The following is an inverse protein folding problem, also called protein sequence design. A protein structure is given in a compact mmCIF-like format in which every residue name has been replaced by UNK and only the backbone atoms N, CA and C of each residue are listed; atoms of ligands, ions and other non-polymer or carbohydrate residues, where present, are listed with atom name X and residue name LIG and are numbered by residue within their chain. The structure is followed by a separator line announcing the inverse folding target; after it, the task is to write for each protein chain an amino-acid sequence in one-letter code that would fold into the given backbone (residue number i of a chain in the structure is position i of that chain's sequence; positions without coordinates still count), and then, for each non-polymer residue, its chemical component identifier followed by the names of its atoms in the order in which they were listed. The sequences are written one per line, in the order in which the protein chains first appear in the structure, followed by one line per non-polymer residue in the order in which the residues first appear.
data_IF_558828292732
#
_entry.id   IF_558828292732
#
_cell.length_a   1.000
_cell.length_b   1.000
_cell.length_c   1.000
_cell.angle_alpha   90.00
_cell.angle_beta   90.00
_cell.angle_gamma   90.00
#
_symmetry.space_group_name_H-M   'P 1'
#
loop_
_entity.id
_entity.type
_entity.pdbx_description
1 polymer ?
#
# COMPACT_ATOMS: atom_id res chain seq x y z
N UNK A 1 -33.99 33.49 68.67
CA UNK A 1 -33.10 33.65 69.59
C UNK A 1 -31.32 33.33 68.70
N UNK A 2 -30.90 34.55 67.90
CA UNK A 2 -29.38 34.05 67.56
C UNK A 2 -28.23 34.06 68.50
N UNK A 3 -27.11 33.08 68.80
CA UNK A 3 -25.91 34.01 67.70
C UNK A 3 -24.93 32.98 67.03
N UNK A 4 -24.75 33.78 66.18
CA UNK A 4 -23.53 33.37 65.33
C UNK A 4 -22.13 33.07 66.31
N UNK A 5 -21.25 31.96 65.86
CA UNK A 5 -19.61 31.96 65.97
C UNK A 5 -19.34 31.91 64.34
N UNK A 6 -18.93 32.56 63.42
CA UNK A 6 -17.96 31.96 62.24
C UNK A 6 -16.55 31.39 62.74
N UNK A 7 -16.22 30.36 62.03
CA UNK A 7 -14.73 30.57 61.98
C UNK A 7 -14.21 30.11 60.68
N UNK A 8 -13.08 30.83 60.35
CA UNK A 8 -12.97 30.69 58.38
C UNK A 8 -11.91 29.52 58.79
N UNK A 9 -12.23 28.72 57.58
CA UNK A 9 -11.16 27.63 57.42
C UNK A 9 -10.62 27.81 55.80
N UNK A 10 -9.29 28.74 55.57
CA UNK A 10 -8.49 28.39 54.64
C UNK A 10 -8.14 27.57 54.02
N UNK A 11 -8.54 26.68 52.49
CA UNK A 11 -8.46 25.72 52.07
C UNK A 11 -6.94 26.06 51.33
N UNK A 12 -6.29 25.22 52.16
CA UNK A 12 -4.72 25.22 51.03
C UNK A 12 -4.95 24.53 50.07
N UNK A 13 -4.75 25.45 49.06
CA UNK A 13 -4.50 24.53 47.28
C UNK A 13 -3.48 23.83 47.56
N UNK A 14 -2.66 22.67 48.09
CA UNK A 14 -1.99 22.11 47.73
C UNK A 14 -1.67 21.48 46.27
N UNK A 15 -1.86 22.21 45.33
CA UNK A 15 -1.29 21.72 43.65
C UNK A 15 0.00 20.64 43.91
N UNK A 16 0.04 19.58 44.55
CA UNK A 16 0.71 18.02 44.43
C UNK A 16 1.07 18.17 42.42
N UNK A 17 2.11 18.74 41.93
CA UNK A 17 3.08 18.49 40.95
C UNK A 17 2.97 16.71 40.71
N UNK A 18 2.13 16.38 40.09
CA UNK A 18 2.22 14.45 40.20
C UNK A 18 3.25 14.37 39.08
N UNK A 19 4.24 13.69 39.63
CA UNK A 19 5.54 13.42 38.92
C UNK A 19 4.53 12.16 37.98
N UNK A 20 4.92 12.86 36.45
CA UNK A 20 4.32 11.79 35.60
C UNK A 20 4.98 10.49 35.63
N UNK A 21 4.19 9.55 35.82
CA UNK A 21 4.40 8.05 35.93
C UNK A 21 4.20 7.93 34.82
N UNK A 22 5.63 7.59 34.47
CA UNK A 22 6.44 7.18 33.03
C UNK A 22 5.41 5.66 32.90
N UNK A 23 4.66 6.23 32.19
CA UNK A 23 3.33 4.69 31.51
C UNK A 23 4.44 3.63 30.72
N UNK A 24 3.78 2.53 30.91
CA UNK A 24 4.77 1.49 30.18
C UNK A 24 4.55 1.94 28.65
N UNK A 25 5.62 1.69 27.81
CA UNK A 25 5.90 2.57 26.70
C UNK A 25 5.72 3.78 25.94
N UNK A 26 5.76 4.90 27.34
CA UNK A 26 5.83 6.27 27.32
C UNK A 26 4.57 6.72 26.38
N UNK A 27 3.36 6.22 26.27
CA UNK A 27 2.77 6.60 25.89
C UNK A 27 1.35 6.83 26.99
N UNK A 28 1.12 8.25 27.12
CA UNK A 28 -0.01 8.56 28.02
C UNK A 28 -1.60 8.24 27.81
N UNK A 29 -2.09 8.63 28.99
CA UNK A 29 -3.95 8.27 28.53
C UNK A 29 -4.33 8.78 27.05
N UNK A 30 -4.02 9.47 26.49
CA UNK A 30 -4.38 9.94 25.58
C UNK A 30 -3.98 9.01 24.36
N UNK A 31 -2.42 9.08 23.79
CA UNK A 31 -1.70 8.04 23.19
C UNK A 31 -2.45 6.75 23.56
N UNK A 32 -2.62 5.98 24.64
CA UNK A 32 -3.15 4.65 24.63
C UNK A 32 -4.51 4.84 24.12
N UNK A 33 -5.04 6.06 24.19
CA UNK A 33 -6.63 5.53 24.21
C UNK A 33 -7.06 5.81 22.35
N UNK A 34 -6.17 6.78 21.72
CA UNK A 34 -6.19 7.19 19.98
C UNK A 34 -6.02 5.70 19.56
N UNK A 35 -4.77 4.75 20.62
CA UNK A 35 -3.95 3.47 20.20
C UNK A 35 -5.09 2.41 20.09
N UNK A 36 -5.87 2.19 20.97
CA UNK A 36 -6.82 1.38 21.64
C UNK A 36 -8.23 1.64 20.46
N UNK A 37 -8.21 2.89 20.50
CA UNK A 37 -9.49 2.54 19.28
C UNK A 37 -8.70 2.47 17.80
N UNK A 38 -7.65 3.34 17.28
CA UNK A 38 -8.01 2.96 15.94
C UNK A 38 -7.39 1.26 15.64
N UNK A 39 -6.48 0.25 16.81
CA UNK A 39 -6.63 -0.95 16.61
C UNK A 39 -7.47 -1.59 16.94
N UNK A 40 -8.98 -1.35 17.51
CA UNK A 40 -9.93 -1.53 17.45
C UNK A 40 -10.80 -1.55 16.20
N UNK A 41 -10.35 -0.61 15.22
CA UNK A 41 -10.90 -0.66 13.71
C UNK A 41 -9.84 -0.85 13.06
N UNK A 42 -8.93 -1.43 13.22
CA UNK A 42 -7.55 -2.28 12.10
C UNK A 42 -8.60 -4.02 12.28
N UNK A 43 -9.12 -4.22 13.75
CA UNK A 43 -9.13 -5.20 13.98
C UNK A 43 -10.70 -5.98 13.50
N UNK A 44 -11.47 -4.62 13.76
CA UNK A 44 -13.17 -5.08 13.58
C UNK A 44 -12.95 -5.30 11.44
N UNK A 45 -11.96 -4.85 11.22
CA UNK A 45 -11.56 -4.75 9.42
C UNK A 45 -10.72 -6.41 9.17
N UNK A 46 -10.58 -6.99 10.34
CA UNK A 46 -10.20 -8.49 9.79
C UNK A 46 -11.05 -9.43 9.97
N UNK A 47 -10.74 -10.49 8.85
CA UNK A 47 -11.43 -11.33 8.81
C UNK A 47 -11.30 -12.68 9.65
N UNK A 48 -9.78 -13.17 9.67
CA UNK A 48 -9.61 -13.73 11.12
C UNK A 48 -8.86 -12.79 11.90
N UNK A 49 -9.20 -12.63 13.10
CA UNK A 49 -8.11 -12.28 14.03
C UNK A 49 -6.59 -12.56 14.09
N UNK A 50 -6.66 -13.82 13.70
CA UNK A 50 -5.28 -14.37 14.16
C UNK A 50 -5.03 -14.91 12.74
N UNK A 51 -4.57 -14.67 11.76
CA UNK A 51 -4.42 -15.25 10.53
C UNK A 51 -3.36 -16.37 10.40
N UNK A 52 -2.86 -16.95 11.34
CA UNK A 52 -1.83 -17.94 11.37
C UNK A 52 -2.72 -19.42 11.75
N UNK A 53 -3.89 -18.83 12.39
CA UNK A 53 -4.90 -19.83 12.37
C UNK A 53 -5.95 -20.18 11.42
N UNK A 54 -6.03 -19.55 10.26
CA UNK A 54 -6.33 -19.47 8.86
C UNK A 54 -5.50 -20.90 7.81
N UNK A 55 -5.28 -22.40 7.46
CA UNK A 55 -4.85 -22.82 7.28
C UNK A 55 -4.69 -22.47 5.73
N UNK A 56 -5.33 -21.12 5.20
CA UNK A 56 -5.44 -21.10 3.55
C UNK A 56 -3.51 -20.11 4.06
N UNK A 57 -3.38 -20.01 5.07
CA UNK A 57 -2.15 -18.96 5.08
C UNK A 57 -0.88 -19.67 5.40
N UNK A 58 -1.53 -20.98 6.03
CA UNK A 58 -0.30 -21.83 6.36
C UNK A 58 0.66 -21.77 4.90
N UNK A 59 2.16 -22.02 5.46
CA UNK A 59 2.90 -22.88 4.26
C UNK A 59 2.94 -24.34 4.42
N UNK A 60 2.40 -24.92 3.58
CA UNK A 60 2.62 -26.50 3.22
C UNK A 60 3.62 -27.14 3.54
N UNK A 61 3.67 -28.52 4.09
CA UNK A 61 4.84 -29.34 4.61
C UNK A 61 5.88 -29.49 3.40
N UNK A 62 5.40 -29.49 1.83
CA UNK A 62 6.09 -29.54 0.79
C UNK A 62 6.37 -28.29 -0.18
N UNK A 63 6.15 -26.81 0.66
CA UNK A 63 6.36 -26.01 -0.03
C UNK A 63 7.42 -25.96 -0.92
N UNK A 64 8.61 -26.33 -0.55
CA UNK A 64 10.33 -26.37 -1.02
C UNK A 64 9.25 -27.42 -2.69
N UNK A 65 8.85 -28.10 -2.99
CA UNK A 65 8.83 -28.47 -4.05
C UNK A 65 7.52 -27.78 -4.98
N UNK A 66 7.79 -26.74 -4.73
CA UNK A 66 6.90 -26.29 -5.71
C UNK A 66 7.97 -24.52 -6.40
N UNK A 67 7.66 -24.33 -7.72
CA UNK A 67 8.77 -23.11 -7.92
C UNK A 67 7.89 -22.05 -8.45
N UNK A 68 8.59 -20.57 -8.72
CA UNK A 68 8.31 -19.81 -9.18
C UNK A 68 7.41 -19.61 -9.85
N UNK A 69 6.20 -18.81 -9.89
CA UNK A 69 4.74 -18.83 -10.93
C UNK A 69 3.91 -19.93 -10.13
N UNK A 70 4.17 -20.92 -9.48
CA UNK A 70 2.93 -22.09 -9.12
C UNK A 70 1.91 -21.93 -8.14
N UNK A 71 0.68 -22.52 -8.73
CA UNK A 71 -0.10 -22.11 -7.28
C UNK A 71 -0.23 -23.17 -6.75
N UNK A 72 -0.12 -22.99 -5.03
CA UNK A 72 -0.24 -24.12 -4.39
C UNK A 72 -1.51 -23.95 -3.57
N UNK A 73 -2.43 -22.98 -3.35
CA UNK A 73 -3.86 -23.55 -3.32
C UNK A 73 -4.84 -22.42 -3.74
N UNK A 74 -5.63 -22.67 -3.80
CA UNK A 74 -6.73 -22.19 -4.45
C UNK A 74 -7.84 -22.37 -3.62
N UNK A 75 -8.76 -21.05 -2.97
CA UNK A 75 -9.70 -20.89 -2.17
C UNK A 75 -11.25 -20.57 -2.53
N UNK A 76 -12.00 -21.06 -3.42
CA UNK A 76 -12.96 -20.45 -3.56
C UNK A 76 -13.78 -19.81 -1.85
N UNK A 77 -14.60 -18.84 -2.07
CA UNK A 77 -15.20 -17.93 -1.21
C UNK A 77 -16.36 -18.57 -1.45
N UNK A 78 -17.10 -19.22 -0.19
CA UNK A 78 -18.49 -19.68 -0.62
C UNK A 78 -19.40 -18.44 -0.92
N UNK A 79 -20.47 -18.31 -1.22
CA UNK A 79 -21.26 -16.87 -1.59
C UNK A 79 -22.00 -16.58 -0.40
N UNK A 80 -22.50 -17.27 0.62
CA UNK A 80 -22.64 -17.34 1.59
C UNK A 80 -21.72 -16.55 2.86
N UNK A 81 -20.57 -17.17 2.68
CA UNK A 81 -19.40 -16.17 3.58
C UNK A 81 -18.94 -14.92 3.11
N UNK A 82 -19.16 -15.03 1.62
CA UNK A 82 -18.45 -13.15 0.78
C UNK A 82 -19.64 -12.42 1.75
N UNK A 83 -20.62 -12.65 2.26
CA UNK A 83 -21.42 -11.30 2.94
C UNK A 83 -21.21 -11.23 4.36
N UNK A 84 -20.56 -12.50 5.20
CA UNK A 84 -20.54 -13.10 6.29
C UNK A 84 -19.12 -12.20 6.67
N UNK A 85 -17.97 -12.80 6.53
CA UNK A 85 -16.65 -12.74 6.55
C UNK A 85 -16.22 -11.96 6.20
N UNK A 86 -16.22 -11.30 4.77
CA UNK A 86 -16.00 -10.50 3.89
C UNK A 86 -17.48 -9.43 4.07
N UNK A 87 -17.00 -8.33 3.08
CA UNK A 87 -18.40 -6.89 2.54
C UNK A 87 -18.09 -6.86 1.68
N UNK A 88 -18.07 -7.99 0.62
CA UNK A 88 -18.42 -7.94 -0.71
C UNK A 88 -19.27 -7.35 -1.10
N UNK A 89 -19.73 -6.44 -2.36
CA UNK A 89 -20.42 -6.43 -3.53
C UNK A 89 -21.46 -7.28 -3.86
N UNK A 90 -22.60 -7.67 -3.43
CA UNK A 90 -22.69 -8.88 -3.81
C UNK A 90 -23.39 -9.64 -5.66
N UNK A 91 -22.89 -8.80 -6.65
CA UNK A 91 -22.26 -8.75 -7.75
C UNK A 91 -21.44 -9.44 -7.97
N UNK A 92 -20.56 -9.52 -6.83
CA UNK A 92 -18.88 -9.98 -6.94
C UNK A 92 -19.02 -11.61 -6.39
N UNK A 93 -17.93 -12.31 -6.85
CA UNK A 93 -17.22 -13.23 -6.11
C UNK A 93 -16.04 -13.32 -6.29
N UNK A 94 -15.44 -14.24 -5.29
CA UNK A 94 -13.99 -14.31 -4.79
C UNK A 94 -13.23 -15.39 -4.51
N UNK A 95 -11.95 -15.77 -4.77
CA UNK A 95 -10.98 -16.63 -4.43
C UNK A 95 -9.90 -15.83 -3.95
N UNK A 96 -9.52 -16.62 -2.90
CA UNK A 96 -8.31 -16.43 -2.24
C UNK A 96 -6.62 -17.36 -3.24
N UNK A 97 -5.53 -17.05 -3.04
CA UNK A 97 -4.80 -17.70 -4.10
C UNK A 97 -3.63 -17.83 -2.95
N UNK A 98 -2.86 -18.93 -2.68
CA UNK A 98 -1.66 -19.00 -2.20
C UNK A 98 -0.98 -19.64 -3.86
N UNK A 99 0.49 -18.38 -3.74
CA UNK A 99 1.29 -18.97 -5.05
C UNK A 99 2.82 -18.67 -4.72
N UNK A 100 3.64 -19.11 -5.85
CA UNK A 100 4.38 -18.86 -5.69
C UNK A 100 5.39 -17.40 -6.61
N UNK A 101 6.10 -16.31 -5.45
CA UNK A 101 7.11 -15.77 -6.39
C UNK A 101 8.57 -15.58 -6.15
N UNK A 102 9.20 -14.50 -6.57
CA UNK A 102 10.60 -14.93 -6.55
C UNK A 102 10.88 -13.30 -5.14
N UNK A 103 12.13 -14.09 -4.19
CA UNK A 103 12.59 -13.49 -3.73
C UNK A 103 13.84 -12.11 -4.88
N UNK A 104 14.40 -11.86 -3.89
CA UNK A 104 15.70 -10.62 -5.07
C UNK A 104 17.21 -11.01 -5.55
N UNK A 105 17.00 -12.95 -5.23
CA UNK A 105 17.94 -13.74 -6.11
C UNK A 105 17.38 -14.65 -7.34
N UNK A 106 16.07 -14.29 -7.26
CA UNK A 106 15.05 -15.05 -7.71
C UNK A 106 14.81 -16.63 -7.57
N UNK A 107 14.75 -16.37 -6.22
CA UNK A 107 14.34 -18.31 -5.52
C UNK A 107 12.98 -17.71 -5.11
N UNK A 108 12.15 -19.16 -5.03
CA UNK A 108 10.82 -19.11 -4.79
C UNK A 108 10.96 -19.19 -3.24
N UNK A 109 9.58 -18.06 -3.32
CA UNK A 109 8.78 -17.73 -1.69
C UNK A 109 7.68 -17.69 -2.09
N UNK A 110 6.84 -17.69 -1.00
CA UNK A 110 5.34 -17.51 -1.15
C UNK A 110 4.61 -16.07 -0.83
N UNK A 111 3.41 -16.15 -1.53
CA UNK A 111 2.87 -14.94 -1.54
C UNK A 111 1.33 -15.76 -1.68
N UNK A 112 0.57 -14.61 -0.89
CA UNK A 112 -1.23 -14.81 -1.12
C UNK A 112 -1.66 -13.67 -1.90
N UNK A 113 -2.79 -13.41 -2.26
CA UNK A 113 -3.91 -12.79 -2.90
C UNK A 113 -5.12 -13.16 -2.99
N UNK A 114 -6.25 -12.24 -3.80
CA UNK A 114 -7.26 -12.77 -4.14
C UNK A 114 -7.76 -12.36 -5.61
N UNK A 115 -8.93 -12.82 -5.70
CA UNK A 115 -9.47 -12.46 -7.28
C UNK A 115 -10.74 -12.31 -6.88
N UNK A 116 -10.97 -11.15 -7.48
CA UNK A 116 -12.91 -10.96 -7.73
C UNK A 116 -13.13 -11.29 -9.05
N UNK A 117 -14.46 -12.22 -9.19
CA UNK A 117 -15.35 -12.02 -10.38
C UNK A 117 -16.41 -11.52 -10.53
N UNK A 118 -16.72 -10.37 -11.35
CA UNK A 118 -18.19 -10.75 -11.47
C UNK A 118 -19.17 -11.33 -11.95
N UNK A 119 -20.39 -11.14 -11.37
CA UNK A 119 -21.61 -12.14 -12.17
C UNK A 119 -21.63 -12.10 -13.69
N UNK A 120 -21.38 -11.35 -14.58
CA UNK A 120 -21.60 -11.12 -16.09
C UNK A 120 -20.13 -10.78 -16.10
N UNK A 121 -20.02 -11.02 -18.01
CA UNK A 121 -18.99 -10.94 -18.85
C UNK A 121 -19.61 -9.87 -19.71
N UNK A 122 -19.40 -8.61 -19.70
CA UNK A 122 -19.72 -7.25 -20.50
C UNK A 122 -19.54 -7.64 -22.36
N UNK A 123 -18.79 -8.81 -22.31
CA UNK A 123 -17.67 -9.15 -23.90
C UNK A 123 -18.92 -9.69 -23.92
N UNK A 124 -20.08 -10.47 -23.25
CA UNK A 124 -20.86 -11.89 -23.54
C UNK A 124 -20.08 -12.89 -23.21
N UNK A 125 -21.55 -14.13 -22.58
CA UNK A 125 -20.86 -15.62 -21.89
C UNK A 125 -19.89 -16.22 -22.44
N UNK A 126 -19.16 -16.32 -23.92
CA UNK A 126 -18.59 -17.19 -24.59
C UNK A 126 -17.11 -16.53 -24.62
N UNK A 127 -17.30 -15.15 -24.28
CA UNK A 127 -15.77 -14.45 -24.35
C UNK A 127 -15.21 -14.54 -23.17
N UNK A 128 -13.61 -14.19 -22.98
CA UNK A 128 -13.09 -14.00 -21.34
C UNK A 128 -13.40 -13.17 -21.17
N UNK A 129 -13.18 -13.15 -19.80
CA UNK A 129 -13.37 -11.66 -18.95
C UNK A 129 -12.06 -11.22 -19.55
N UNK A 130 -12.09 -9.89 -19.70
CA UNK A 130 -10.71 -8.66 -19.14
C UNK A 130 -9.93 -9.07 -17.87
N UNK A 131 -9.10 -8.94 -17.86
CA UNK A 131 -8.01 -8.92 -16.67
C UNK A 131 -7.75 -7.52 -16.17
N UNK A 132 -7.35 -6.84 -14.95
CA UNK A 132 -6.78 -6.43 -14.62
C UNK A 132 -6.05 -6.85 -13.17
N UNK A 133 -4.80 -6.41 -13.33
CA UNK A 133 -4.11 -6.39 -11.42
C UNK A 133 -4.28 -5.27 -10.60
N UNK A 134 -4.98 -5.53 -9.36
CA UNK A 134 -4.51 -4.37 -8.73
C UNK A 134 -3.68 -4.17 -7.90
N UNK A 135 -3.43 -3.59 -7.31
CA UNK A 135 -2.43 -3.00 -6.47
C UNK A 135 -2.36 -2.44 -5.44
N UNK A 136 -2.23 -2.63 -4.40
CA UNK A 136 -2.15 -1.94 -3.08
C UNK A 136 -1.57 -0.88 -2.64
N UNK A 137 -2.16 0.21 -1.60
CA UNK A 137 -1.19 1.70 -1.09
C UNK A 137 -0.66 -0.01 0.60
N UNK A 138 -0.21 1.00 1.15
CA UNK A 138 0.71 0.70 2.31
C UNK A 138 -0.26 0.04 3.46
N UNK A 139 -0.75 -0.79 3.32
CA UNK A 139 -1.80 -1.81 4.50
C UNK A 139 -1.02 -1.52 5.31
N UNK A 140 -0.10 -2.47 6.38
CA UNK A 140 0.77 -2.17 7.53
C UNK A 140 1.86 -3.44 7.11
N UNK A 141 2.76 -3.37 8.18
CA UNK A 141 3.55 -3.91 8.04
C UNK A 141 4.20 -5.78 8.74
N UNK A 142 2.70 -6.33 8.97
CA UNK A 142 2.85 -7.51 9.57
C UNK A 142 1.55 -8.53 8.44
N UNK A 143 1.80 -9.58 8.68
CA UNK A 143 0.87 -10.95 8.19
C UNK A 143 -0.66 -10.54 8.22
N UNK A 144 -0.66 -10.10 9.18
CA UNK A 144 -2.31 -9.48 9.62
C UNK A 144 -2.98 -8.30 8.48
N UNK A 145 -1.78 -7.67 8.58
CA UNK A 145 -2.88 -6.68 7.27
C UNK A 145 -2.74 -7.07 5.71
N UNK A 146 -2.42 -7.92 5.66
CA UNK A 146 -2.93 -8.47 4.21
C UNK A 146 -4.27 -7.99 3.62
N UNK A 147 -4.16 -7.75 2.02
CA UNK A 147 -5.89 -6.76 1.81
C UNK A 147 -6.55 -8.33 1.41
N UNK A 148 -6.41 -9.68 1.60
CA UNK A 148 -7.07 -10.67 1.68
C UNK A 148 -8.03 -10.88 2.84
N UNK A 149 -7.44 -10.56 3.69
CA UNK A 149 -7.67 -10.67 5.12
C UNK A 149 -8.98 -9.72 5.55
N UNK A 150 -8.41 -8.74 4.87
CA UNK A 150 -9.49 -7.62 5.13
C UNK A 150 -10.83 -7.35 4.44
N UNK A 151 -11.95 -7.27 5.16
CA UNK A 151 -13.05 -7.47 4.93
C UNK A 151 -13.82 -6.98 4.04
N UNK A 152 -13.32 -5.46 3.79
CA UNK A 152 -13.43 -4.86 2.62
C UNK A 152 -12.91 -5.19 1.48
N UNK A 153 -11.69 -6.08 1.70
CA UNK A 153 -10.19 -6.32 0.89
C UNK A 153 -9.63 -5.17 0.70
N UNK A 154 -9.50 -4.10 1.65
CA UNK A 154 -8.54 -2.73 1.67
C UNK A 154 -8.76 -1.85 0.17
N UNK A 155 -9.13 -0.38 0.66
CA UNK A 155 -9.74 0.47 -0.33
C UNK A 155 -11.02 0.20 -0.73
N UNK A 156 -11.79 -1.28 -0.61
CA UNK A 156 -13.09 -1.14 -1.17
C UNK A 156 -13.56 -0.66 -2.58
N UNK A 157 -14.41 0.62 -2.57
CA UNK A 157 -14.81 1.13 -3.56
C UNK A 157 -13.91 2.28 -4.76
N UNK A 158 -12.96 2.71 -3.88
CA UNK A 158 -11.57 2.96 -4.78
C UNK A 158 -10.88 1.80 -4.81
N UNK A 159 -10.54 0.84 -4.42
CA UNK A 159 -10.02 -0.23 -5.09
C UNK A 159 -10.68 -0.72 -6.03
N UNK A 160 -10.05 -2.57 -5.48
CA UNK A 160 -10.73 -3.35 -6.18
C UNK A 160 -12.12 -3.56 -7.14
N UNK A 161 -13.18 -3.00 -6.21
CA UNK A 161 -14.65 -3.46 -6.39
C UNK A 161 -14.59 -2.32 -7.04
N UNK A 162 -14.32 -1.35 -7.23
CA UNK A 162 -14.77 -0.11 -8.36
C UNK A 162 -14.02 -1.27 -9.72
N UNK A 163 -13.19 -2.17 -10.06
CA UNK A 163 -12.71 -2.32 -11.18
C UNK A 163 -13.91 -3.77 -11.17
N UNK A 164 -13.83 -4.32 -10.36
CA UNK A 164 -14.37 -5.43 -10.74
C UNK A 164 -16.09 -5.23 -11.28
N UNK A 165 -16.57 -4.41 -10.10
CA UNK A 165 -17.89 -3.72 -10.91
C UNK A 165 -18.04 -3.30 -12.18
N UNK A 166 -16.94 -2.98 -13.16
CA UNK A 166 -16.66 -2.43 -14.44
C UNK A 166 -16.62 -3.64 -15.62
N UNK A 167 -16.38 -4.86 -14.74
CA UNK A 167 -16.69 -6.39 -15.13
C UNK A 167 -15.51 -6.51 -15.47
N UNK A 168 -14.32 -6.71 -15.32
CA UNK A 168 -13.41 -6.98 -15.06
C UNK A 168 -12.92 -8.03 -13.99
N UNK A 169 -11.85 -9.34 -14.59
CA UNK A 169 -11.52 -10.06 -13.44
C UNK A 169 -10.90 -8.93 -12.65
N UNK A 170 -10.61 -8.75 -11.45
CA UNK A 170 -9.07 -8.23 -10.75
C UNK A 170 -8.70 -9.61 -9.75
N UNK A 171 -7.13 -9.13 -10.43
CA UNK A 171 -6.49 -10.19 -9.65
C UNK A 171 -5.28 -8.96 -8.56
N UNK A 172 -5.51 -9.41 -7.05
CA UNK A 172 -4.73 -8.34 -6.59
C UNK A 172 -3.79 -9.50 -5.29
N UNK A 173 -2.83 -9.18 -5.78
CA UNK A 173 -1.53 -9.75 -4.61
C UNK A 173 -1.88 -8.91 -3.64
N UNK A 174 -1.37 -9.95 -2.57
CA UNK A 174 -1.18 -9.24 -0.73
C UNK A 174 0.32 -8.65 -0.27
N UNK A 175 1.45 -8.92 -1.44
CA UNK A 175 2.55 -8.90 -1.90
C UNK A 175 3.30 -9.81 -0.37
N UNK A 176 4.33 -10.21 -1.24
CA UNK A 176 5.21 -11.57 -0.41
C UNK A 176 5.41 -11.02 1.37
N UNK A 177 5.32 -11.53 2.67
CA UNK A 177 5.10 -11.68 3.54
C UNK A 177 3.77 -11.08 3.83
N UNK A 178 2.86 -10.04 3.60
CA UNK A 178 1.61 -10.24 3.62
C UNK A 178 1.15 -11.10 3.55
N UNK A 179 0.19 -11.45 4.44
CA UNK A 179 -0.85 -12.80 4.87
C UNK A 179 0.71 -14.31 4.72
N UNK A 180 1.29 -14.59 3.32
CA UNK A 180 1.82 -15.33 3.15
C UNK A 180 3.68 -15.23 4.83
N UNK A 181 3.97 -16.55 4.89
CA UNK A 181 5.02 -16.23 5.92
C UNK A 181 5.93 -16.73 5.46
N UNK A 182 6.66 -15.87 5.68
CA UNK A 182 8.39 -15.30 5.46
C UNK A 182 9.13 -15.22 5.94
N UNK A 183 10.75 -15.85 6.42
CA UNK A 183 11.94 -15.73 6.95
C UNK A 183 11.75 -13.80 7.11
N UNK A 184 11.63 -12.90 5.85
CA UNK A 184 12.19 -11.83 6.14
C UNK A 184 11.00 -10.75 6.35
N UNK A 185 9.90 -11.28 6.56
CA UNK A 185 8.76 -10.37 6.93
C UNK A 185 8.23 -9.90 5.62
N UNK A 186 7.34 -8.97 5.44
CA UNK A 186 6.92 -7.93 4.67
C UNK A 186 8.18 -7.01 4.36
N UNK A 187 8.30 -6.83 2.85
CA UNK A 187 9.25 -6.00 2.63
C UNK A 187 8.87 -5.11 2.07
N UNK A 188 8.08 -3.93 3.05
CA UNK A 188 7.46 -3.00 2.67
C UNK A 188 8.48 -2.00 1.66
N UNK A 189 7.83 -0.95 0.63
CA UNK A 189 8.39 -0.73 -0.38
C UNK A 189 9.44 -1.10 -1.32
N UNK A 190 9.16 -2.25 -1.82
CA UNK A 190 10.22 -3.27 -2.01
C UNK A 190 9.36 -3.94 -3.59
N UNK A 191 9.68 -2.24 -4.36
CA UNK A 191 8.56 -2.68 -5.80
C UNK A 191 8.98 -3.20 -6.98
N UNK A 192 10.38 -3.96 -6.79
CA UNK A 192 11.09 -4.81 -7.87
C UNK A 192 10.50 -6.35 -7.50
N UNK A 193 10.21 -6.39 -5.97
CA UNK A 193 10.00 -7.83 -5.64
C UNK A 193 8.30 -7.50 -5.65
N UNK A 194 7.29 -6.39 -5.67
CA UNK A 194 5.88 -6.47 -5.67
C UNK A 194 5.66 -6.64 -7.06
N UNK A 195 6.15 -5.84 -7.77
CA UNK A 195 6.32 -6.38 -9.61
C UNK A 195 6.35 -8.33 -9.40
N UNK A 196 7.10 -8.58 -9.15
CA UNK A 196 7.46 -9.92 -9.53
C UNK A 196 5.76 -10.49 -8.35
N UNK A 197 5.45 -10.03 -7.93
CA UNK A 197 4.36 -10.76 -6.89
C UNK A 197 3.09 -10.67 -8.13
N UNK A 198 2.93 -9.32 -9.13
CA UNK A 198 2.14 -8.96 -9.76
C UNK A 198 2.05 -10.24 -10.99
N UNK A 199 3.31 -10.39 -11.16
CA UNK A 199 3.89 -11.03 -12.49
C UNK A 199 3.40 -12.73 -11.91
N UNK A 200 3.56 -13.34 -11.15
CA UNK A 200 3.77 -14.64 -10.95
C UNK A 200 2.85 -15.43 -10.17
N UNK A 201 1.79 -13.91 -9.58
CA UNK A 201 0.82 -14.22 -9.50
C UNK A 201 -0.36 -14.12 -10.38
N UNK A 202 -0.74 -13.23 -11.46
CA UNK A 202 -1.34 -14.01 -12.50
C UNK A 202 -0.80 -14.93 -13.43
N UNK A 203 0.54 -15.68 -13.54
CA UNK A 203 0.58 -16.57 -13.93
C UNK A 203 -0.20 -17.76 -13.32
N UNK A 204 -0.25 -17.67 -11.90
CA UNK A 204 -0.78 -18.49 -11.19
C UNK A 204 -2.10 -18.39 -11.21
N UNK A 205 -2.52 -17.35 -11.36
CA UNK A 205 -4.16 -17.11 -11.65
C UNK A 205 -4.86 -17.70 -13.15
N UNK A 206 -3.77 -17.48 -14.00
CA UNK A 206 -4.17 -17.67 -15.15
C UNK A 206 -3.90 -19.89 -15.40
N UNK A 207 -3.17 -19.77 -14.98
CA UNK A 207 -3.38 -21.57 -14.79
C UNK A 207 -4.44 -21.95 -13.95
N UNK A 208 -5.09 -21.05 -13.50
CA UNK A 208 -6.28 -21.51 -12.77
C UNK A 208 -7.49 -21.25 -13.24
N UNK A 209 -7.88 -20.56 -13.96
CA UNK A 209 -9.45 -19.67 -14.56
C UNK A 209 -8.43 -20.27 -16.34
N UNK A 210 -7.76 -20.47 -16.48
CA UNK A 210 -7.33 -21.20 -18.65
C UNK A 210 -7.98 -20.02 -19.28
N UNK A 211 -9.31 -20.74 -20.00
CA UNK A 211 -9.50 -19.47 -21.18
C UNK A 211 -10.84 -18.91 -21.07
N UNK A 212 -11.23 -18.52 -19.64
CA UNK A 212 -12.31 -17.72 -18.70
C UNK A 212 -11.93 -16.30 -18.71
N UNK A 213 -10.14 -16.18 -18.76
CA UNK A 213 -9.94 -15.16 -18.67
C UNK A 213 -8.79 -14.38 -20.01
N UNK A 214 -8.57 -13.40 -20.23
CA UNK A 214 -7.88 -13.26 -21.49
C UNK A 214 -6.40 -12.84 -21.35
N UNK A 215 -5.38 -12.92 -22.34
CA UNK A 215 -4.11 -12.84 -22.09
C UNK A 215 -3.80 -11.33 -21.92
N UNK A 216 -4.33 -10.95 -22.60
CA UNK A 216 -4.38 -9.31 -22.52
C UNK A 216 -4.75 -9.14 -21.02
N UNK A 217 -3.48 -8.01 -20.36
CA UNK A 217 -3.95 -7.28 -18.86
C UNK A 217 -3.28 -5.77 -18.43
N UNK A 218 -3.51 -5.17 -17.97
CA UNK A 218 -3.37 -4.01 -17.36
C UNK A 218 -3.19 -4.10 -15.97
N UNK A 219 -2.19 -3.23 -15.26
CA UNK A 219 -2.38 -2.97 -13.82
C UNK A 219 -2.29 -1.69 -13.44
N UNK A 220 -2.92 -1.83 -11.84
CA UNK A 220 -3.02 -0.15 -11.70
C UNK A 220 -3.16 -0.29 -10.03
N UNK A 221 -2.31 0.57 -10.13
CA UNK A 221 -2.26 0.78 -8.13
C UNK A 221 -2.15 2.67 -7.75
N UNK A 222 -1.84 2.74 -6.27
CA UNK A 222 -1.74 3.67 -5.61
C UNK A 222 -0.80 3.58 -4.67
N UNK A 223 -0.35 4.86 -4.69
CA UNK A 223 0.75 5.08 -3.17
C UNK A 223 1.70 3.88 -3.17
N UNK A 224 2.27 2.94 -2.75
CA UNK A 224 3.01 1.64 -2.68
C UNK A 224 2.47 1.01 -3.85
N UNK A 225 1.16 0.76 -4.03
CA UNK A 225 0.77 0.13 -5.59
C UNK A 225 0.69 0.77 -6.54
N UNK A 226 0.90 2.40 -6.55
CA UNK A 226 1.32 3.00 -7.46
C UNK A 226 2.98 2.95 -8.16
N UNK A 227 3.59 2.62 -7.22
CA UNK A 227 5.17 2.57 -7.76
C UNK A 227 4.87 0.92 -7.50
N UNK A 228 3.77 -0.33 -7.04
CA UNK A 228 4.44 -1.16 -7.63
C UNK A 228 4.04 -1.53 -9.10
N UNK A 229 2.60 -0.57 -9.73
CA UNK A 229 2.17 -0.86 -11.34
C UNK A 229 3.14 -0.04 -12.00
N UNK A 230 4.05 0.97 -11.56
CA UNK A 230 4.96 1.25 -12.42
C UNK A 230 6.26 0.54 -12.92
N UNK A 231 6.80 -0.69 -11.45
CA UNK A 231 7.84 -0.96 -11.07
C UNK A 231 7.42 -2.75 -12.28
N UNK A 232 6.13 -2.45 -12.43
CA UNK A 232 5.69 -4.27 -13.11
C UNK A 232 5.50 -3.60 -14.63
N UNK A 233 5.17 -2.05 -15.01
CA UNK A 233 5.51 -1.75 -16.45
C UNK A 233 7.29 -2.08 -17.07
N UNK A 234 8.09 -1.52 -15.92
CA UNK A 234 9.47 -1.71 -16.44
C UNK A 234 10.02 -3.07 -16.11
N UNK A 235 9.38 -4.14 -15.28
CA UNK A 235 9.66 -5.56 -15.29
C UNK A 235 8.47 -6.09 -16.51
N UNK A 236 8.17 -6.30 -16.86
CA UNK A 236 7.64 -6.73 -18.32
C UNK A 236 8.65 -6.25 -19.44
N UNK A 237 9.43 -5.31 -19.48
CA UNK A 237 9.99 -4.86 -20.31
C UNK A 237 11.49 -5.68 -20.53
N UNK A 238 11.65 -6.30 -19.44
CA UNK A 238 13.26 -6.90 -19.15
C UNK A 238 13.29 -8.17 -19.65
N UNK A 239 14.10 -8.56 -20.18
CA UNK A 239 14.57 -9.74 -20.70
C UNK A 239 14.05 -11.26 -19.83
N UNK A 240 13.31 -12.10 -20.99
CA UNK A 240 12.87 -13.62 -19.52
C UNK A 240 11.64 -13.23 -18.14
N UNK A 241 11.64 -11.49 -18.48
CA UNK A 241 10.32 -11.52 -16.86
C UNK A 241 9.10 -11.10 -17.21
N UNK A 242 8.94 -11.08 -18.81
CA UNK A 242 7.46 -10.76 -19.19
C UNK A 242 6.48 -11.46 -19.12
N UNK A 243 4.90 -11.16 -18.81
CA UNK A 243 4.29 -12.60 -18.26
C UNK A 243 3.30 -12.83 -19.22
N UNK A 244 3.89 -11.59 -20.62
CA UNK A 244 2.81 -11.85 -21.98
C UNK A 244 1.82 -11.01 -22.18
N UNK A 245 1.47 -10.76 -23.04
CA UNK A 245 0.14 -9.53 -23.24
C UNK A 245 -0.05 -8.18 -22.34
N UNK A 246 0.63 -7.83 -21.61
CA UNK A 246 0.37 -6.61 -20.87
C UNK A 246 0.32 -5.51 -22.06
N UNK A 247 -1.00 -5.23 -21.56
CA UNK A 247 -1.21 -3.94 -22.09
C UNK A 247 -1.19 -2.34 -22.32
N UNK A 248 -0.52 -2.27 -20.24
CA UNK A 248 -0.09 -0.87 -19.79
C UNK A 248 -0.01 -1.08 -18.58
N UNK A 249 0.52 -0.01 -17.56
CA UNK A 249 0.54 0.32 -16.08
C UNK A 249 -0.52 1.56 -16.19
N UNK A 250 -1.68 1.71 -14.78
CA UNK A 250 -1.24 2.95 -14.17
C UNK A 250 -1.33 3.48 -12.95
N UNK A 251 -0.04 4.30 -12.64
CA UNK A 251 0.55 4.49 -11.13
C UNK A 251 -0.12 6.09 -11.08
N UNK A 252 -0.87 5.85 -9.91
CA UNK A 252 -1.66 6.45 -9.10
C UNK A 252 -0.55 6.81 -7.75
N UNK A 253 -0.23 7.99 -8.13
CA UNK A 253 0.73 9.03 -6.25
C UNK A 253 2.11 7.87 -5.87
N UNK A 254 2.63 7.79 -7.49
CA UNK A 254 3.57 6.37 -6.93
C UNK A 254 4.83 7.03 -5.93
N UNK A 255 5.11 6.04 -4.84
CA UNK A 255 6.04 6.15 -4.06
C UNK A 255 7.69 5.58 -4.70
N UNK A 256 7.91 6.32 -5.50
CA UNK A 256 9.41 5.96 -6.49
C UNK A 256 10.55 6.01 -5.43
N UNK A 257 10.74 6.72 -4.73
CA UNK A 257 12.17 7.86 -4.14
C UNK A 257 11.45 7.50 -2.41
N UNK A 258 11.66 6.66 -1.69
CA UNK A 258 11.35 7.06 -0.33
C UNK A 258 13.04 7.31 -0.01
N UNK A 259 14.18 7.06 -0.54
CA UNK A 259 15.27 8.12 -0.08
C UNK A 259 15.61 9.78 -0.69
N UNK A 260 14.24 10.18 -1.17
CA UNK A 260 14.32 11.23 -1.47
C UNK A 260 13.03 12.10 -0.78
N UNK A 261 11.75 11.15 -0.34
CA UNK A 261 10.57 11.05 0.02
C UNK A 261 10.65 11.83 1.38
N UNK A 262 11.39 10.99 2.53
CA UNK A 262 11.57 10.77 3.53
C UNK A 262 12.07 12.00 4.24
N UNK A 263 13.56 12.37 3.96
CA UNK A 263 14.33 13.93 4.02
C UNK A 263 12.93 15.22 4.05
N UNK A 264 12.81 15.01 2.52
CA UNK A 264 11.99 16.03 2.50
C UNK A 264 10.21 16.00 3.60
N UNK A 265 10.14 14.95 3.70
CA UNK A 265 8.95 14.87 5.11
C UNK A 265 9.56 15.93 6.52
N UNK A 266 10.50 15.22 6.57
CA UNK A 266 10.86 15.94 7.54
C UNK A 266 11.26 17.61 7.66
N UNK A 267 11.83 18.30 6.63
CA UNK A 267 11.97 19.57 6.33
C UNK A 267 10.71 20.01 5.79
N UNK A 268 9.46 19.58 5.77
CA UNK A 268 7.95 20.09 5.80
C UNK A 268 7.59 19.99 6.83
N UNK A 269 7.78 19.20 7.85
CA UNK A 269 7.18 18.98 9.18
C UNK A 269 8.14 20.22 10.12
N UNK A 270 9.06 20.28 9.75
CA UNK A 270 10.11 21.54 10.47
C UNK A 270 10.18 21.11 11.85
N UNK A 271 9.79 22.18 12.67
CA UNK A 271 9.63 22.10 14.33
C UNK A 271 8.22 20.78 14.95
N UNK A 272 7.48 21.04 13.62
CA UNK A 272 5.95 20.49 13.97
C UNK A 272 5.92 19.06 14.25
N UNK A 273 4.92 17.84 14.53
CA UNK A 273 4.27 16.74 14.09
C UNK A 273 4.88 15.97 12.50
N UNK A 274 5.66 14.84 12.22
CA UNK A 274 6.27 14.94 11.13
C UNK A 274 5.25 13.45 11.16
N UNK A 275 4.66 13.29 12.10
CA UNK A 275 3.81 11.48 11.82
C UNK A 275 4.61 10.58 11.13
N UNK A 276 5.65 10.12 11.20
CA UNK A 276 6.07 9.38 10.16
C UNK A 276 5.82 7.77 10.42
N UNK A 277 4.79 7.56 10.40
CA UNK A 277 4.62 6.09 10.41
C UNK A 277 5.50 5.15 9.35
N UNK A 278 5.18 5.76 8.03
CA UNK A 278 5.86 4.92 6.93
C UNK A 278 6.94 4.77 7.07
N UNK A 279 7.97 5.71 7.34
CA UNK A 279 9.12 5.79 7.31
C UNK A 279 9.60 4.65 8.40
N UNK A 280 8.95 4.37 9.68
CA UNK A 280 9.57 3.34 10.83
C UNK A 280 9.38 2.39 10.26
N UNK A 281 8.14 1.98 9.51
CA UNK A 281 7.83 1.06 8.88
C UNK A 281 8.55 0.45 8.11
N UNK A 282 9.27 0.93 7.56
CA UNK A 282 10.23 1.08 6.25
C UNK A 282 11.82 0.71 6.80
N UNK A 283 12.18 1.35 8.05
CA UNK A 283 13.26 1.00 8.14
C UNK A 283 13.26 -0.56 9.64
N UNK A 284 12.20 -0.70 10.18
CA UNK A 284 12.04 -2.07 10.66
C UNK A 284 12.04 -3.21 9.38
N UNK A 285 11.40 -2.80 8.18
CA UNK A 285 11.43 -3.54 7.04
C UNK A 285 13.46 -4.16 6.78
N UNK A 286 13.90 -2.43 6.65
CA UNK A 286 15.23 -2.47 6.06
C UNK A 286 16.41 -3.21 7.11
N UNK A 287 15.71 -3.30 8.48
CA UNK A 287 16.96 -3.69 9.03
C UNK A 287 16.73 -5.11 9.23
N UNK A 288 15.45 -5.58 8.88
CA UNK A 288 15.05 -7.24 8.45
C UNK A 288 16.24 -7.72 7.36
N UNK A 289 16.15 -7.37 6.30
CA UNK A 289 17.10 -7.11 5.21
C UNK A 289 18.86 -7.04 5.59
N UNK A 290 18.84 -5.58 6.19
CA UNK A 290 20.35 -5.61 6.38
C UNK A 290 21.03 -5.29 7.76
N UNK A 291 21.84 -6.51 8.56
CA UNK A 291 22.08 -6.09 10.40
C UNK A 291 23.08 -5.73 10.21
N UNK A 292 23.49 -4.38 9.23
CA UNK A 292 24.19 -3.04 9.71
C UNK A 292 23.12 -2.24 9.65
N UNK A 293 21.98 -2.39 9.72
CA UNK A 293 20.45 -0.81 10.09
C UNK A 293 19.98 -1.81 11.10
N UNK A 294 20.38 -0.82 12.09
CA UNK A 294 19.57 -1.34 13.40
C UNK A 294 18.53 -0.50 13.96
N UNK A 295 17.33 -0.78 13.81
CA UNK A 295 16.33 0.31 14.42
C UNK A 295 16.31 1.17 15.80
N UNK A 296 17.09 0.47 16.78
CA UNK A 296 17.88 1.07 18.00
C UNK A 296 18.81 2.14 17.80
N UNK A 297 19.29 2.28 16.73
CA UNK A 297 20.56 3.37 16.43
C UNK A 297 19.96 5.02 16.04
N UNK A 298 18.69 4.41 15.57
CA UNK A 298 17.35 5.31 14.75
C UNK A 298 16.80 6.56 15.36
N UNK A 299 15.85 5.43 15.94
CA UNK A 299 14.87 5.73 16.66
C UNK A 299 14.83 6.23 18.17
N UNK A 300 13.94 7.01 18.26
CA UNK A 300 13.72 7.17 20.65
C UNK A 300 13.34 6.10 20.90
N UNK A 301 13.52 6.01 22.40
CA UNK A 301 13.33 5.06 23.23
C UNK A 301 11.75 5.02 23.33
N UNK A 302 10.76 6.73 23.21
CA UNK A 302 9.42 6.31 23.03
C UNK A 302 9.02 5.67 21.35
N UNK A 303 9.90 5.49 20.97
CA UNK A 303 9.44 4.67 19.45
C UNK A 303 9.79 3.41 19.46
N UNK A 304 11.11 2.96 20.39
CA UNK A 304 11.27 1.61 20.53
C UNK A 304 9.65 1.17 21.14
N UNK A 305 9.40 1.49 22.65
CA UNK A 305 9.05 1.14 23.27
C UNK A 305 7.64 1.00 22.74
N UNK A 306 6.88 1.72 21.54
CA UNK A 306 6.16 1.99 20.67
C UNK A 306 5.64 0.63 19.68
N UNK A 307 6.96 0.38 19.20
CA UNK A 307 7.00 -0.37 17.71
C UNK A 307 6.13 -1.97 18.58
N UNK A 308 6.43 -2.95 19.21
CA UNK A 308 5.48 -3.99 19.55
C UNK A 308 3.78 -3.82 19.66
N UNK A 309 2.97 -2.29 20.08
CA UNK A 309 1.66 -1.88 19.98
C UNK A 309 1.49 -1.53 18.50
N UNK A 310 2.69 -0.58 18.29
CA UNK A 310 1.94 -0.45 16.42
C UNK A 310 1.86 -2.18 15.58
N UNK A 311 2.77 -3.22 15.98
CA UNK A 311 2.82 -4.34 15.10
C UNK A 311 1.57 -4.92 15.52
N UNK A 312 1.11 -4.66 16.92
CA UNK A 312 -0.38 -5.46 16.62
C UNK A 312 -1.83 -5.22 15.82
N UNK A 313 -1.05 -4.11 15.24
CA UNK A 313 -2.55 -3.76 14.19
C UNK A 313 -1.85 -2.92 12.71
N UNK A 314 -2.46 -2.19 12.14
CA UNK A 314 -2.03 -2.25 10.55
C UNK A 314 -1.80 -0.69 10.50
N UNK A 315 -1.65 0.33 9.00
CA UNK A 315 -1.28 1.84 9.29
C UNK A 315 -1.95 2.45 9.85
N UNK A 316 -3.22 1.94 10.50
CA UNK A 316 -4.07 3.05 11.72
C UNK A 316 -3.45 3.12 12.68
N UNK A 317 -3.25 1.73 13.45
CA UNK A 317 -2.66 1.65 14.89
C UNK A 317 -1.37 2.21 14.97
N UNK A 318 -0.49 2.42 14.21
CA UNK A 318 1.02 3.07 13.82
C UNK A 318 0.90 4.33 13.91
N UNK A 319 -0.15 4.84 12.80
CA UNK A 319 -0.66 6.28 13.03
C UNK A 319 -0.96 7.17 14.08
N UNK A 320 -1.69 6.21 15.09
CA UNK A 320 -2.27 6.50 16.34
C UNK A 320 -1.06 6.66 17.40
N UNK A 321 -0.05 5.90 17.02
CA UNK A 321 1.25 6.28 17.67
C UNK A 321 1.97 7.27 17.32
N UNK A 322 2.23 7.85 16.24
CA UNK A 322 3.40 8.37 16.19
C UNK A 322 3.10 9.58 15.31
N UNK A 323 1.54 9.95 14.93
CA UNK A 323 1.05 10.62 14.01
C UNK A 323 1.23 12.23 14.66
N UNK A 324 1.19 12.32 16.08
CA UNK A 324 1.32 13.51 17.05
C UNK A 324 2.97 13.98 17.33
N UNK A 325 3.97 12.81 17.01
CA UNK A 325 5.57 13.25 17.23
C UNK A 325 6.25 14.26 15.87
N UNK A 326 6.98 14.71 16.40
CA UNK A 326 7.97 15.82 15.38
C UNK A 326 9.09 14.88 15.33
N UNK A 327 10.08 14.95 14.67
CA UNK A 327 10.76 14.51 13.97
C UNK A 327 12.29 14.13 14.78
N UNK A 328 12.20 15.22 16.44
CA UNK A 328 13.32 14.95 17.39
C UNK A 328 12.90 13.73 18.34
N UNK A 329 10.94 13.81 18.42
CA UNK A 329 10.35 12.72 19.43
C UNK A 329 10.40 11.58 18.49
N UNK A 330 10.62 10.96 17.26
CA UNK A 330 10.49 9.86 16.29
C UNK A 330 11.97 9.52 16.15
N UNK A 331 13.25 10.20 16.20
CA UNK A 331 14.08 9.69 15.51
C UNK A 331 15.88 10.82 16.82
N UNK A 332 16.43 9.71 17.17
CA UNK A 332 17.66 10.23 18.03
C UNK A 332 18.15 10.72 16.55
N UNK A 333 18.56 10.09 15.66
CA UNK A 333 19.50 10.83 14.44
C UNK A 333 18.57 10.38 12.98
N UNK A 334 18.89 10.84 11.96
CA UNK A 334 18.23 10.35 10.77
C UNK A 334 19.11 9.90 9.70
N UNK A 335 20.33 9.47 9.78
CA UNK A 335 21.23 9.33 9.11
C UNK A 335 21.34 7.67 8.30
N UNK A 336 20.20 7.04 8.42
CA UNK A 336 19.88 5.86 8.10
C UNK A 336 19.23 5.77 6.85
N UNK A 337 18.96 6.79 6.47
CA UNK A 337 18.53 7.43 5.01
C UNK A 337 19.27 7.88 4.19
N UNK A 338 21.20 8.05 4.59
CA UNK A 338 21.96 8.25 4.01
C UNK A 338 22.92 7.42 4.11
N UNK A 339 22.69 5.82 4.58
CA UNK A 339 23.47 4.86 5.09
C UNK A 339 23.84 4.02 3.44
N UNK A 340 24.51 3.43 3.15
CA UNK A 340 24.79 2.97 1.91
C UNK A 340 24.19 1.53 1.53
N UNK A 341 24.04 0.84 2.96
CA UNK A 341 22.87 -0.17 2.34
C UNK A 341 21.59 0.24 1.95
N UNK A 342 21.11 1.13 2.77
CA UNK A 342 19.88 1.79 2.43
C UNK A 342 19.66 2.49 1.10
N UNK A 343 20.70 3.12 0.77
CA UNK A 343 20.94 3.37 -0.67
C UNK A 343 21.18 2.15 -2.07
N UNK A 344 21.56 0.92 -1.48
CA UNK A 344 21.44 -0.21 -2.02
C UNK A 344 19.91 -0.26 -2.34
N UNK A 345 19.48 -0.67 -1.03
CA UNK A 345 18.30 -1.35 -1.07
C UNK A 345 17.19 -0.19 -1.97
N UNK A 346 17.26 0.78 -1.94
CA UNK A 346 16.97 1.86 -2.85
C UNK A 346 16.81 1.45 -4.17
N UNK A 347 17.92 0.76 -4.81
CA UNK A 347 18.49 0.27 -5.94
C UNK A 347 17.80 -1.01 -6.10
N UNK A 348 18.07 -1.77 -5.67
CA UNK A 348 17.74 -3.32 -5.88
C UNK A 348 16.50 -3.79 -5.29
N UNK A 349 15.65 -2.99 -3.73
CA UNK A 349 14.71 -3.95 -3.19
C UNK A 349 13.31 -2.94 -4.05
N UNK A 350 13.50 -1.83 -4.03
CA UNK A 350 12.59 -0.86 -4.47
C UNK A 350 12.97 -0.97 -6.29
N UNK A 351 13.93 -0.84 -6.53
CA UNK A 351 14.07 -0.96 -7.91
C UNK A 351 14.55 0.59 -9.09
N UNK A 352 15.06 1.17 -7.96
CA UNK A 352 14.82 2.55 -8.56
C UNK A 352 15.28 3.18 -9.53
N UNK A 353 15.47 4.37 -10.45
CA UNK A 353 16.15 4.33 -11.37
C UNK A 353 14.73 4.28 -12.77
N UNK A 354 15.85 5.31 -14.01
CA UNK A 354 14.76 4.97 -15.00
C UNK A 354 14.94 3.80 -15.71
N UNK A 355 14.35 2.81 -16.24
CA UNK A 355 14.08 1.89 -16.73
C UNK A 355 13.03 1.66 -18.24
N UNK A 356 13.28 1.18 -19.67
CA UNK A 356 12.02 1.37 -20.35
C UNK A 356 10.58 0.32 -19.89
N UNK A 357 9.69 1.09 -20.74
CA UNK A 357 8.56 0.19 -20.22
C UNK A 357 8.01 -0.30 -21.45
N UNK A 358 7.56 -1.66 -20.80
CA UNK A 358 7.52 -2.66 -22.24
C UNK A 358 5.26 -2.84 -22.83
N UNK A 359 4.58 -1.35 -22.25
CA UNK A 359 3.70 -1.02 -22.86
C UNK A 359 3.18 0.64 -21.93
N UNK A 360 2.36 1.23 -23.07
CA UNK A 360 1.90 2.67 -22.16
C UNK A 360 1.71 2.52 -20.91
N UNK A 361 2.01 3.44 -20.22
CA UNK A 361 2.21 3.92 -18.99
C UNK A 361 1.30 5.72 -18.60
N UNK A 362 0.39 5.17 -17.77
CA UNK A 362 -0.99 6.29 -17.09
C UNK A 362 0.04 6.75 -15.64
N UNK A 363 0.31 7.87 -15.66
CA UNK A 363 0.70 8.56 -14.31
C UNK A 363 -0.42 9.70 -13.95
N UNK A 364 -1.02 9.27 -12.62
CA UNK A 364 -1.45 10.56 -12.09
C UNK A 364 -1.06 11.04 -10.80
N UNK A 365 -0.86 12.11 -10.68
CA UNK A 365 -0.54 13.05 -9.46
C UNK A 365 -1.31 14.07 -8.92
N UNK A 366 -1.86 13.93 -7.77
CA UNK A 366 -2.42 15.61 -6.96
C UNK A 366 -1.12 16.33 -6.64
N UNK A 367 -1.15 17.54 -7.28
CA UNK A 367 -0.32 18.60 -6.71
C UNK A 367 -0.03 19.04 -5.40
N UNK A 368 -0.66 18.47 -4.71
CA UNK A 368 -1.19 18.78 -3.20
C UNK A 368 -0.46 17.59 -2.57
N UNK A 369 -0.34 16.74 -2.80
CA UNK A 369 0.27 15.88 -2.89
C UNK A 369 1.11 15.45 -1.44
N UNK A 370 0.49 15.28 -0.19
CA UNK A 370 1.74 15.41 1.21
C UNK A 370 2.51 14.21 1.58
N UNK A 371 2.29 13.54 0.80
CA UNK A 371 3.81 11.97 0.91
C UNK A 371 4.28 11.42 -0.51
N UNK A 372 3.61 11.70 -1.43
CA UNK A 372 4.52 11.22 -2.47
C UNK A 372 5.26 12.50 -3.48
N UNK A 373 4.88 13.80 -3.07
CA UNK A 373 5.15 15.36 -3.29
C UNK A 373 4.99 15.13 -5.18
N UNK A 374 4.21 15.32 -5.51
CA UNK A 374 4.51 15.71 -7.08
C UNK A 374 5.89 15.97 -8.08
N UNK A 375 6.25 16.82 -7.01
CA UNK A 375 8.27 17.10 -8.16
C UNK A 375 8.64 15.60 -8.02
N UNK A 376 8.77 14.68 -7.09
CA UNK A 376 9.61 13.74 -7.51
C UNK A 376 8.61 12.65 -8.16
N UNK A 377 7.49 12.54 -8.44
CA UNK A 377 6.87 11.88 -9.76
C UNK A 377 7.01 12.28 -10.82
N UNK A 378 7.20 13.45 -10.95
CA UNK A 378 7.59 14.09 -12.20
C UNK A 378 9.25 14.45 -12.99
N UNK A 379 9.86 13.62 -11.34
CA UNK A 379 11.09 13.81 -11.96
C UNK A 379 11.52 12.23 -12.25
N UNK A 380 11.04 11.49 -12.13
CA UNK A 380 11.12 9.79 -12.28
C UNK A 380 10.27 9.66 -14.09
N UNK A 381 9.34 10.62 -13.97
CA UNK A 381 8.94 10.71 -15.30
C UNK A 381 9.56 11.10 -16.40
N UNK A 382 10.26 12.38 -16.23
CA UNK A 382 11.29 12.71 -16.88
C UNK A 382 12.01 12.31 -17.18
N UNK A 383 13.19 11.54 -16.52
CA UNK A 383 14.37 10.84 -16.12
C UNK A 383 13.95 9.52 -17.20
N UNK A 384 12.87 8.67 -16.96
CA UNK A 384 12.32 7.92 -17.64
C UNK A 384 11.79 8.53 -19.53
N UNK A 385 11.50 9.00 -19.41
CA UNK A 385 10.98 9.47 -20.71
C UNK A 385 12.50 9.69 -21.05
N UNK A 386 13.52 10.49 -21.11
CA UNK A 386 14.79 10.84 -21.61
C UNK A 386 15.28 10.22 -21.92
N UNK A 387 15.48 9.02 -20.87
CA UNK A 387 16.43 7.88 -21.55
C UNK A 387 15.86 6.86 -22.00
N UNK A 388 15.22 6.96 -22.32
CA UNK A 388 13.91 5.39 -22.83
C UNK A 388 13.02 6.67 -24.25
N UNK A 389 13.32 7.34 -24.92
CA UNK A 389 12.25 7.98 -26.02
C UNK A 389 11.18 7.19 -26.65
N UNK A 390 11.48 5.77 -26.96
CA UNK A 390 10.68 4.74 -27.35
C UNK A 390 9.43 4.07 -26.34
N UNK A 391 9.50 4.38 -25.20
CA UNK A 391 8.52 4.68 -24.02
C UNK A 391 6.97 5.37 -24.19
N UNK A 392 6.09 4.98 -24.01
CA UNK A 392 4.85 5.86 -24.15
C UNK A 392 4.77 6.29 -22.75
N UNK A 393 4.45 7.26 -22.51
CA UNK A 393 3.80 7.48 -21.00
C UNK A 393 3.16 8.87 -21.00
N UNK A 394 2.05 8.86 -20.13
CA UNK A 394 1.43 10.15 -20.07
C UNK A 394 1.28 10.48 -18.80
N UNK A 395 1.71 12.02 -18.49
CA UNK A 395 1.62 12.34 -17.20
C UNK A 395 0.64 12.99 -17.09
N UNK A 396 -0.73 12.83 -15.63
CA UNK A 396 -1.82 13.96 -15.61
C UNK A 396 -1.77 14.49 -14.33
N UNK A 397 -1.28 15.49 -14.26
CA UNK A 397 -1.38 16.75 -12.58
C UNK A 397 -2.90 16.74 -12.06
N UNK A 398 -3.21 16.87 -11.01
CA UNK A 398 -4.76 17.08 -10.68
C UNK A 398 -4.30 18.10 -9.32
N UNK A 399 -4.71 19.15 -10.07
CA UNK A 399 -4.46 20.91 -9.09
C UNK A 399 -5.31 21.04 -8.39
N UNK A 400 -4.78 21.27 -6.95
CA UNK A 400 -5.01 21.30 -5.86
C UNK A 400 -5.44 19.32 -4.85
N UNK A 401 -5.23 18.70 -5.24
CA UNK A 401 -5.67 17.01 -5.08
C UNK A 401 -4.63 16.74 -3.98
N UNK A 402 -4.85 16.04 -2.93
CA UNK A 402 -3.69 15.66 -2.04
C UNK A 402 -3.79 14.37 -2.51
N UNK A 403 -3.02 13.33 -1.56
CA UNK A 403 -2.64 11.92 -2.13
C UNK A 403 -3.88 10.94 -2.35
N UNK A 404 -4.54 10.81 -1.70
CA UNK A 404 -5.62 9.99 -1.67
C UNK A 404 -6.93 10.59 -2.08
N UNK A 405 -7.11 11.53 -2.35
CA UNK A 405 -8.43 12.30 -3.52
C UNK A 405 -7.94 11.95 -5.24
N UNK A 406 -6.55 12.04 -5.38
CA UNK A 406 -5.84 12.24 -6.69
C UNK A 406 -6.41 10.74 -7.54
N UNK A 407 -6.61 9.68 -6.45
CA UNK A 407 -7.11 8.02 -6.35
C UNK A 407 -8.61 8.21 -7.32
N UNK A 408 -9.30 8.93 -6.21
CA UNK A 408 -10.99 8.88 -6.55
C UNK A 408 -10.91 9.72 -7.88
N UNK A 409 -10.22 10.99 -7.96
CA UNK A 409 -10.97 12.03 -9.41
C UNK A 409 -10.05 11.24 -10.54
N UNK A 410 -9.09 10.67 -10.24
CA UNK A 410 -8.20 10.27 -10.89
C UNK A 410 -9.18 8.87 -12.46
N UNK A 411 -10.16 7.95 -11.19
CA UNK A 411 -10.76 7.44 -11.69
C UNK A 411 -12.07 7.49 -12.87
N UNK A 412 -12.21 9.08 -13.51
CA UNK A 412 -12.66 9.60 -14.66
C UNK A 412 -11.83 9.27 -15.67
N UNK A 413 -10.52 9.63 -15.67
CA UNK A 413 -9.24 9.17 -16.93
C UNK A 413 -8.83 7.64 -16.64
N UNK A 414 -8.50 7.33 -15.75
CA UNK A 414 -7.74 5.58 -15.77
C UNK A 414 -8.44 4.72 -16.30
N UNK A 415 -10.15 4.52 -15.52
CA UNK A 415 -10.98 3.50 -16.24
C UNK A 415 -11.38 3.92 -17.96
N UNK A 416 -11.54 4.81 -18.50
CA UNK A 416 -11.34 4.24 -20.09
C UNK A 416 -10.27 4.57 -20.53
N UNK A 417 -9.26 4.58 -19.65
CA UNK A 417 -8.07 4.63 -20.38
C UNK A 417 -7.65 3.01 -20.16
N UNK A 418 -7.60 2.49 -19.30
CA UNK A 418 -7.91 0.98 -19.04
C UNK A 418 -8.67 0.06 -20.44
N UNK A 419 -9.85 1.09 -20.67
CA UNK A 419 -10.81 0.04 -21.26
C UNK A 419 -10.64 0.50 -23.00
N UNK A 420 -9.66 1.65 -23.22
CA UNK A 420 -9.08 1.78 -24.28
C UNK A 420 -8.13 1.06 -25.06
N UNK A 421 -7.21 0.71 -24.03
CA UNK A 421 -6.01 -0.34 -24.02
C UNK A 421 -6.72 -1.70 -24.57
N UNK A 422 -7.61 -2.21 -23.73
CA UNK A 422 -8.25 -3.53 -24.52
C UNK A 422 -9.10 -3.33 -25.69
N UNK A 423 -9.63 -2.32 -25.92
CA UNK A 423 -10.01 -1.82 -27.19
C UNK A 423 -8.99 -1.58 -28.26
N UNK A 424 -8.09 -1.56 -28.01
CA UNK A 424 -6.84 -1.52 -29.04
C UNK A 424 -6.82 -0.24 -29.51
N UNK A 425 -7.34 0.68 -28.96
CA UNK A 425 -7.08 2.19 -29.43
C UNK A 425 -6.15 3.29 -29.62
N UNK A 426 -5.38 3.58 -30.55
CA UNK A 426 -4.47 3.53 -30.45
C UNK A 426 -3.71 4.92 -29.63
N UNK A 427 -2.80 4.50 -29.45
CA UNK A 427 -1.84 5.83 -28.28
C UNK A 427 -0.54 6.47 -29.00
N UNK A 428 -0.56 7.63 -29.20
CA UNK A 428 -0.27 8.50 -29.90
C UNK A 428 1.73 8.22 -28.67
N UNK A 429 2.75 8.13 -29.38
CA UNK A 429 3.46 7.71 -29.04
C UNK A 429 4.61 8.50 -28.41
N UNK A 430 5.55 8.14 -27.36
CA UNK A 430 6.30 9.20 -26.59
C UNK A 430 5.76 9.49 -25.14
N UNK A 431 6.38 11.05 -25.00
CA UNK A 431 5.96 11.26 -23.10
C UNK A 431 5.22 12.52 -23.41
N UNK A 432 4.05 12.52 -22.41
CA UNK A 432 3.15 13.64 -22.54
C UNK A 432 2.96 14.12 -21.30
N UNK A 433 2.71 15.20 -20.74
CA UNK A 433 2.84 16.02 -19.12
C UNK A 433 0.97 16.56 -19.67
N UNK A 434 0.38 16.85 -18.66
CA UNK A 434 -1.15 17.42 -18.54
C UNK A 434 -1.20 17.77 -17.73
N UNK A 435 -2.41 18.71 -17.35
CA UNK A 435 -2.50 19.40 -16.08
C UNK A 435 -4.44 19.31 -16.50
N UNK A 436 -5.05 18.42 -15.65
CA UNK A 436 -6.60 18.45 -16.02
C UNK A 436 -6.52 19.57 -14.90
N UNK A 437 -8.41 20.23 -15.63
CA UNK A 437 -8.74 21.57 -15.10
C UNK A 437 -10.08 21.62 -14.31
N UNK A 438 -9.83 21.46 -13.25
CA UNK A 438 -11.27 21.51 -12.56
C UNK A 438 -12.41 21.78 -13.02
N UNK A 439 -13.58 21.21 -13.07
CA UNK A 439 -14.99 21.95 -13.80
C UNK A 439 -15.31 23.18 -12.79
N UNK A 440 -15.20 23.27 -11.44
CA UNK A 440 -15.09 24.64 -10.51
C UNK A 440 -13.86 24.76 -9.89
N UNK A 441 -13.96 25.99 -9.06
CA UNK A 441 -12.44 26.25 -8.01
C UNK A 441 -13.61 25.85 -6.65
N UNK A 442 -14.48 25.31 -6.70
CA UNK A 442 -15.21 24.36 -5.35
C UNK A 442 -15.78 23.35 -4.70
N UNK A 443 -14.99 22.77 -5.29
CA UNK A 443 -14.72 21.04 -5.17
C UNK A 443 -14.06 20.84 -3.68
N UNK A 444 -14.53 19.81 -2.97
CA UNK A 444 -14.44 19.69 -1.94
C UNK A 444 -13.25 18.48 -1.75
N UNK A 445 -12.69 19.18 -1.00
CA UNK A 445 -10.93 18.10 -0.91
C UNK A 445 -11.60 17.65 0.93
N UNK A 446 -11.80 16.19 0.56
CA UNK A 446 -11.94 15.47 2.10
C UNK A 446 -10.93 14.64 1.67
N UNK A 447 -10.15 14.81 2.29
CA UNK A 447 -8.98 13.27 2.22
C UNK A 447 -9.38 12.49 3.19
N UNK A 448 -10.05 10.79 2.43
CA UNK A 448 -10.21 10.14 3.47
C UNK A 448 -8.96 9.40 3.00
N UNK A 449 -8.10 10.35 4.18
CA UNK A 449 -6.79 9.38 4.73
C UNK A 449 -6.96 8.17 5.65
N UNK A 450 -6.60 7.04 5.31
CA UNK A 450 -6.69 5.43 6.21
C UNK A 450 -6.03 6.10 7.33
N UNK A 451 -5.43 6.74 7.55
CA UNK A 451 -4.17 7.50 8.69
C UNK A 451 -5.47 8.23 9.53
N UNK A 452 -6.51 9.01 9.28
CA UNK A 452 -6.71 10.09 10.36
C UNK A 452 -8.29 10.19 10.74
N UNK A 453 -9.25 9.78 10.07
CA UNK A 453 -10.58 9.98 10.04
C UNK A 453 -11.39 9.19 11.40
N UNK A 454 -10.45 9.15 12.61
CA UNK A 454 -11.55 8.88 13.69
C UNK A 454 -10.91 9.06 14.65
N UNK A 455 -9.29 10.15 15.15
CA UNK A 455 -8.55 10.15 16.32
C UNK A 455 -8.84 11.51 16.87
N UNK A 456 -10.06 12.54 16.07
CA UNK A 456 -10.09 13.94 16.82
C UNK A 456 -11.50 13.33 18.07
#
# INVERSE_FOLDING_TARGET
MLPKLLTNILFSSAVTAAAAIKQPNDCDVTCQTRYRTALALDSARWVNQNISTDDFYTNPSNLSSYSVGDLVKWDVVPSDQGGKRWTLPGSLSMARFFYMTEDIDGKPIPATGFVLTPYSNPLGADKPFRTVVWTHGTAGLTRQCAPSNHRTLYYDWTGAFALAQRGYIVVAPDYAGQGSDIPQGFMYESGALHAADVSHGLKAVRKQLGNRISKEWVVVGHSEGGMTAWRTAEREAKPGKATGGFLGAVAVAPALQPIKLIPESFRLAKDGPAGDVVSIMLLQSVSRLYKSIKVEDYVTDTVLSRMALADQGCLGAGSALYSNLTVKELYKNTSWVEHPDFVDWQKRYNGAGPHPLAAPMLVIQGDADILTYAKYAEEDFDETCKKYPDSTAEYKLYPKLDHGVALQAGELDYMPWIQARFEKQPLKKGCKKSTVKPATDHFTIQSQDWIVQNLN
#
